data_IF_534822023310
#
_entry.id   IF_534822023310
#
_cell.length_a   1.000
_cell.length_b   1.000
_cell.length_c   1.000
_cell.angle_alpha   90.00
_cell.angle_beta   90.00
_cell.angle_gamma   90.00
#
_symmetry.space_group_name_H-M   'P 1'
#
loop_
_entity.id
_entity.type
_entity.pdbx_description
1 polymer ?
#
# COMPACT_ATOMS: atom_id res chain seq x y z
N UNK A 1 -1.23 33.72 -19.19
CA UNK A 1 -2.61 33.64 -19.04
C UNK A 1 -2.85 32.20 -18.30
N UNK A 2 -2.72 31.74 -17.25
CA UNK A 2 -3.09 30.49 -16.39
C UNK A 2 -4.62 30.13 -16.64
N UNK A 3 -4.90 29.50 -17.53
CA UNK A 3 -6.83 28.98 -17.88
C UNK A 3 -6.75 28.60 -16.67
N UNK A 4 -7.71 28.19 -15.88
CA UNK A 4 -7.91 27.43 -14.90
C UNK A 4 -9.08 26.14 -15.52
N UNK A 5 -8.40 25.01 -14.70
CA UNK A 5 -9.17 23.37 -15.00
C UNK A 5 -11.15 23.97 -16.02
N UNK A 6 -11.34 24.83 -14.80
CA UNK A 6 -13.05 25.26 -15.46
C UNK A 6 -13.05 25.49 -16.55
N UNK A 7 -12.16 26.75 -16.89
CA UNK A 7 -12.17 27.85 -17.97
C UNK A 7 -11.29 26.44 -19.06
N UNK A 8 -11.06 26.10 -19.19
CA UNK A 8 -10.12 25.27 -19.90
C UNK A 8 -11.01 24.01 -20.62
N UNK A 9 -12.23 23.67 -19.93
CA UNK A 9 -13.10 22.72 -19.93
C UNK A 9 -12.24 21.04 -19.92
N UNK A 10 -11.21 21.07 -18.94
CA UNK A 10 -10.51 20.12 -18.47
C UNK A 10 -11.78 18.93 -18.13
N UNK A 11 -11.87 18.01 -18.41
CA UNK A 11 -13.14 16.79 -18.02
C UNK A 11 -12.20 15.27 -17.65
N UNK A 12 -10.52 15.15 -18.07
CA UNK A 12 -9.57 14.22 -16.84
C UNK A 12 -8.74 14.95 -16.19
N UNK A 13 -9.14 14.69 -14.76
CA UNK A 13 -7.82 15.21 -14.39
C UNK A 13 -6.91 14.41 -13.22
N UNK A 14 -5.53 14.14 -13.72
CA UNK A 14 -4.51 13.55 -12.74
C UNK A 14 -4.30 13.93 -11.85
N UNK A 15 -4.79 13.72 -10.50
CA UNK A 15 -3.98 14.27 -9.03
C UNK A 15 -3.09 13.64 -8.54
N UNK A 16 -1.71 14.05 -8.28
CA UNK A 16 -0.98 13.96 -7.40
C UNK A 16 -0.98 13.99 -6.58
N UNK A 17 -0.76 13.29 -5.14
CA UNK A 17 -0.61 14.08 -4.05
C UNK A 17 -1.37 12.83 -2.85
N UNK A 18 -0.94 13.61 -1.63
CA UNK A 18 -1.66 12.84 -0.29
C UNK A 18 -3.16 12.63 -0.52
N UNK A 19 -3.89 12.19 0.50
CA UNK A 19 -5.49 12.18 0.40
C UNK A 19 -6.18 13.58 1.04
N UNK A 20 -5.16 14.06 2.25
CA UNK A 20 -5.42 15.52 2.74
C UNK A 20 -5.32 16.77 1.60
N UNK A 21 -4.53 16.49 0.36
CA UNK A 21 -4.56 17.18 -0.42
C UNK A 21 -5.49 17.32 -1.26
N UNK A 22 -5.65 15.97 -2.17
CA UNK A 22 -7.00 15.06 -2.71
C UNK A 22 -8.46 15.75 -2.44
N UNK A 23 -9.16 15.51 -0.59
CA UNK A 23 -9.56 16.56 -0.43
C UNK A 23 -10.21 18.14 -0.63
N UNK A 24 -8.99 18.85 -0.59
CA UNK A 24 -8.66 20.14 -0.83
C UNK A 24 -9.02 20.25 -2.58
N UNK A 25 -8.06 19.51 -3.47
CA UNK A 25 -8.57 19.83 -4.58
C UNK A 25 -9.82 19.44 -5.18
N UNK A 26 -10.69 18.72 -4.61
CA UNK A 26 -12.26 18.11 -4.79
C UNK A 26 -13.04 18.81 -4.02
N UNK A 27 -12.91 20.17 -3.29
CA UNK A 27 -13.23 20.06 -2.42
C UNK A 27 -13.61 21.76 -3.23
N UNK A 28 -12.25 22.09 -3.70
CA UNK A 28 -12.14 23.77 -4.85
C UNK A 28 -12.61 23.06 -5.71
N UNK A 29 -13.25 21.90 -6.12
CA UNK A 29 -14.09 21.82 -7.78
C UNK A 29 -15.46 21.95 -7.32
N UNK A 30 -15.76 21.83 -6.08
CA UNK A 30 -17.19 22.30 -5.52
C UNK A 30 -17.12 23.68 -5.50
N UNK A 31 -16.44 24.16 -4.55
CA UNK A 31 -16.03 25.66 -4.79
C UNK A 31 -16.30 26.59 -5.90
N UNK A 32 -15.37 26.12 -7.15
CA UNK A 32 -15.41 26.57 -8.23
C UNK A 32 -16.67 26.16 -9.08
N UNK A 33 -17.56 25.46 -8.37
CA UNK A 33 -18.70 24.88 -9.33
C UNK A 33 -18.37 24.11 -10.86
N UNK A 34 -17.36 23.57 -10.70
CA UNK A 34 -16.67 22.64 -11.77
C UNK A 34 -18.13 21.87 -11.54
N UNK A 35 -18.46 21.44 -13.57
CA UNK A 35 -19.72 20.58 -13.38
C UNK A 35 -19.65 19.25 -13.01
N UNK A 36 -20.34 18.54 -12.50
CA UNK A 36 -20.60 16.86 -12.89
C UNK A 36 -20.35 16.90 -14.30
N UNK A 37 -19.47 15.68 -14.11
CA UNK A 37 -18.90 14.90 -15.82
C UNK A 37 -17.18 15.62 -15.52
N UNK A 38 -16.53 15.20 -14.76
CA UNK A 38 -15.31 15.79 -14.59
C UNK A 38 -15.00 14.31 -13.82
N UNK A 39 -13.64 13.51 -14.63
CA UNK A 39 -13.21 12.02 -13.69
C UNK A 39 -12.37 12.63 -13.51
N UNK A 40 -12.01 11.83 -11.76
CA UNK A 40 -10.61 12.18 -11.17
C UNK A 40 -10.01 11.29 -11.39
N UNK A 41 -8.49 11.03 -11.56
CA UNK A 41 -7.71 9.61 -11.35
C UNK A 41 -6.62 10.77 -10.29
N UNK A 42 -7.14 9.36 -9.58
CA UNK A 42 -6.13 10.00 -8.67
C UNK A 42 -4.94 8.21 -8.46
N UNK A 43 -3.94 8.02 -7.78
CA UNK A 43 -2.36 7.71 -7.92
C UNK A 43 -1.91 6.98 -6.16
N UNK A 44 -1.90 5.75 -6.28
CA UNK A 44 -1.32 5.13 -4.82
C UNK A 44 -1.91 4.22 -4.37
N UNK A 45 -1.70 4.08 -3.25
CA UNK A 45 -2.71 3.23 -2.39
C UNK A 45 -3.17 4.37 -0.95
N UNK A 46 -4.51 3.70 -0.90
CA UNK A 46 -5.19 5.09 0.12
C UNK A 46 -5.74 3.94 1.49
N UNK A 47 -5.69 4.33 2.19
CA UNK A 47 -7.12 4.50 3.35
C UNK A 47 -8.07 3.65 3.10
N UNK A 48 -8.71 3.14 3.27
CA UNK A 48 -10.28 2.62 2.76
C UNK A 48 -11.07 3.93 3.35
N UNK A 49 -12.07 4.12 2.28
CA UNK A 49 -12.84 5.32 2.94
C UNK A 49 -12.35 6.45 3.20
N UNK A 50 -11.21 6.70 2.85
CA UNK A 50 -10.22 8.13 3.27
C UNK A 50 -11.24 9.76 2.48
N UNK A 51 -11.91 9.59 1.41
CA UNK A 51 -12.71 10.80 1.13
C UNK A 51 -13.91 10.86 1.62
N UNK A 52 -14.60 10.09 2.22
CA UNK A 52 -15.93 9.94 2.90
C UNK A 52 -15.90 10.57 4.63
N UNK A 53 -14.54 10.66 5.13
CA UNK A 53 -14.24 10.96 6.36
C UNK A 53 -14.19 12.90 6.45
N UNK A 54 -14.32 13.57 7.44
CA UNK A 54 -14.53 14.87 7.69
C UNK A 54 -12.88 15.25 8.02
N UNK A 55 -12.24 16.35 7.35
CA UNK A 55 -10.70 16.78 7.48
C UNK A 55 -11.46 18.00 8.59
N UNK A 56 -10.72 17.86 9.89
CA UNK A 56 -10.52 19.71 10.63
C UNK A 56 -9.96 20.47 10.62
N UNK A 57 -9.25 19.93 9.52
CA UNK A 57 -7.93 21.13 8.98
C UNK A 57 -8.99 21.85 7.38
N UNK A 58 -9.59 21.13 7.02
CA UNK A 58 -10.58 21.30 5.35
C UNK A 58 -11.56 22.41 6.18
N UNK A 59 -12.27 21.70 7.22
CA UNK A 59 -13.52 22.72 7.70
C UNK A 59 -13.41 23.70 7.98
N UNK A 60 -12.02 24.27 8.35
CA UNK A 60 -11.79 25.29 9.21
C UNK A 60 -11.48 26.44 8.39
N UNK A 61 -11.95 26.03 7.14
CA UNK A 61 -11.51 27.24 5.83
C UNK A 61 -12.26 26.71 5.49
N UNK A 62 -12.69 25.87 5.01
CA UNK A 62 -13.98 25.60 4.31
C UNK A 62 -15.08 24.92 4.95
N UNK A 63 -16.22 24.88 5.80
CA UNK A 63 -17.35 24.56 6.54
C UNK A 63 -18.11 23.37 5.70
N UNK A 64 -18.10 23.77 4.35
CA UNK A 64 -18.79 23.40 3.62
C UNK A 64 -18.46 21.65 3.02
N UNK A 65 -16.95 21.85 2.80
CA UNK A 65 -16.28 20.89 2.24
C UNK A 65 -16.29 19.82 3.31
N UNK A 66 -17.27 19.01 3.63
CA UNK A 66 -17.30 17.59 4.88
C UNK A 66 -17.05 16.48 3.83
N UNK A 67 -16.58 15.22 4.63
CA UNK A 67 -16.89 14.17 3.76
C UNK A 67 -17.71 13.71 2.87
N UNK A 68 -18.89 13.93 3.18
CA UNK A 68 -20.02 13.84 2.07
C UNK A 68 -20.31 14.55 1.21
N UNK A 69 -20.05 15.55 1.14
CA UNK A 69 -20.00 16.63 -0.27
C UNK A 69 -18.10 16.21 -1.01
N UNK A 70 -17.67 15.75 -0.29
CA UNK A 70 -16.31 15.15 -1.22
C UNK A 70 -16.72 14.04 -1.68
N UNK A 71 -17.90 13.23 -0.72
CA UNK A 71 -18.09 11.81 -1.65
C UNK A 71 -18.78 12.10 -3.07
N UNK A 72 -19.77 13.04 -3.42
CA UNK A 72 -20.40 13.40 -4.01
C UNK A 72 -19.84 13.51 -5.07
N UNK A 73 -18.57 14.45 -5.17
CA UNK A 73 -17.57 14.86 -6.42
C UNK A 73 -16.74 13.79 -6.69
N UNK A 74 -16.03 13.26 -5.69
CA UNK A 74 -15.59 12.07 -5.97
C UNK A 74 -16.02 10.46 -6.83
N UNK A 75 -17.60 10.90 -6.58
CA UNK A 75 -17.98 10.04 -7.13
C UNK A 75 -17.74 9.26 -8.55
N UNK A 76 -17.58 8.10 -9.20
CA UNK A 76 -17.09 8.08 -10.83
C UNK A 76 -15.05 8.28 -10.74
N UNK A 77 -14.80 8.71 -10.00
CA UNK A 77 -12.94 9.03 -9.89
C UNK A 77 -12.69 7.21 -9.96
N UNK A 78 -11.15 7.50 -10.98
CA UNK A 78 -10.03 6.13 -11.45
C UNK A 78 -9.27 5.87 -10.21
N UNK A 79 -9.26 5.47 -9.45
CA UNK A 79 -8.24 4.80 -8.86
C UNK A 79 -6.99 3.91 -9.55
N UNK A 80 -5.53 4.36 -9.52
CA UNK A 80 -4.87 3.37 -9.77
C UNK A 80 -3.86 3.17 -8.69
N UNK A 81 -3.95 1.85 -8.06
CA UNK A 81 -3.46 1.59 -6.85
C UNK A 81 -2.69 0.21 -7.52
N UNK A 82 -1.88 -0.61 -6.55
CA UNK A 82 -1.02 -1.70 -6.68
C UNK A 82 -2.58 -2.68 -5.68
N UNK A 83 -2.82 -3.50 -6.22
CA UNK A 83 -3.65 -5.08 -5.58
C UNK A 83 -3.17 -5.03 -4.38
N UNK A 84 -1.98 -5.36 -3.86
CA UNK A 84 -1.27 -6.01 -2.63
C UNK A 84 -1.86 -7.16 -2.95
N UNK A 85 -2.17 -8.05 -3.25
CA UNK A 85 -2.18 -9.38 -3.22
C UNK A 85 -2.70 -10.20 -4.97
N UNK A 86 -2.35 -11.50 -4.93
CA UNK A 86 -2.19 -11.81 -6.21
C UNK A 86 -3.46 -12.00 -6.87
N UNK A 87 -3.61 -12.11 -8.46
CA UNK A 87 -4.70 -12.17 -8.89
C UNK A 87 -5.01 -13.14 -9.88
N UNK A 88 -6.53 -13.38 -9.34
CA UNK A 88 -6.78 -15.00 -9.44
C UNK A 88 -7.06 -16.12 -8.40
N UNK A 89 -6.38 -17.56 -9.03
CA UNK A 89 -5.99 -18.62 -8.31
C UNK A 89 -5.04 -18.61 -7.35
N UNK A 90 -4.26 -17.30 -7.83
CA UNK A 90 -2.91 -17.59 -7.37
C UNK A 90 -2.54 -17.12 -5.38
N UNK A 91 -3.86 -16.77 -5.39
CA UNK A 91 -4.01 -16.19 -3.79
C UNK A 91 -4.16 -17.69 -3.31
N UNK A 92 -4.20 -19.08 -3.70
CA UNK A 92 -4.38 -20.14 -3.07
C UNK A 92 -3.36 -21.27 -3.03
N UNK A 93 -2.64 -20.74 -3.91
CA UNK A 93 -0.85 -21.27 -3.97
C UNK A 93 -0.07 -21.11 -3.09
N UNK A 94 0.26 -22.34 -1.98
CA UNK A 94 1.35 -22.54 -1.37
C UNK A 94 2.43 -21.34 -1.37
N UNK A 95 2.83 -20.56 -0.06
CA UNK A 95 3.97 -19.50 -0.23
C UNK A 95 5.09 -20.28 0.00
N UNK A 96 5.91 -20.02 -1.00
CA UNK A 96 7.30 -20.22 -0.93
C UNK A 96 8.32 -20.19 0.56
N UNK A 97 8.09 -19.02 1.49
CA UNK A 97 8.84 -18.62 2.28
C UNK A 97 7.76 -18.81 3.98
N UNK A 98 6.59 -19.27 4.09
CA UNK A 98 5.72 -19.04 4.54
C UNK A 98 5.45 -20.26 4.68
N UNK A 99 5.80 -21.75 5.29
CA UNK A 99 5.30 -22.72 5.01
C UNK A 99 4.04 -23.13 5.77
N UNK A 100 3.42 -23.81 4.31
CA UNK A 100 1.88 -23.84 4.87
C UNK A 100 0.59 -22.95 5.00
N UNK A 101 1.39 -21.98 4.52
CA UNK A 101 0.05 -20.85 3.83
C UNK A 101 0.17 -20.73 3.23
N UNK A 102 -1.42 -19.53 2.71
CA UNK A 102 -1.62 -19.21 0.78
C UNK A 102 -1.42 -17.82 1.72
N UNK A 103 -1.79 -16.86 0.44
CA UNK A 103 -1.48 -15.54 0.52
C UNK A 103 -2.64 -15.05 1.42
N UNK A 104 -4.15 -15.54 0.90
CA UNK A 104 -5.67 -15.91 1.74
C UNK A 104 -5.39 -16.22 3.15
N UNK A 105 -4.81 -17.13 3.98
CA UNK A 105 -4.96 -17.89 5.11
C UNK A 105 -3.98 -17.43 5.82
N UNK A 106 -2.63 -16.59 4.98
CA UNK A 106 -1.68 -15.81 5.80
C UNK A 106 -2.65 -14.44 6.17
N UNK A 107 -3.61 -13.73 5.02
CA UNK A 107 -3.69 -12.77 5.63
C UNK A 107 -4.68 -12.65 6.10
N UNK A 108 -5.50 -13.50 6.98
CA UNK A 108 -6.25 -14.04 7.80
C UNK A 108 -5.96 -14.15 8.85
N UNK A 109 -4.58 -14.25 9.27
CA UNK A 109 -3.57 -14.41 10.02
C UNK A 109 -3.52 -13.42 10.80
N UNK A 110 -2.78 -12.43 9.98
CA UNK A 110 -2.37 -11.24 10.16
C UNK A 110 -3.43 -10.16 10.80
N UNK A 111 -4.68 -10.57 9.81
CA UNK A 111 -6.38 -9.70 10.55
C UNK A 111 -6.06 -10.40 12.05
N UNK A 112 -6.27 -11.59 12.47
CA UNK A 112 -6.65 -12.14 13.90
C UNK A 112 -5.55 -11.31 14.91
N UNK A 113 -4.10 -11.40 14.39
CA UNK A 113 -3.37 -10.81 15.39
C UNK A 113 -3.24 -9.64 15.42
N UNK A 114 -3.91 -8.31 14.54
CA UNK A 114 -3.98 -7.16 14.21
C UNK A 114 -5.30 -7.08 15.82
N UNK A 115 -6.43 -7.57 15.64
CA UNK A 115 -7.61 -7.59 16.65
C UNK A 115 -7.26 -8.15 17.60
N UNK A 116 -6.95 -9.01 17.56
CA UNK A 116 -6.73 -9.78 19.12
C UNK A 116 -5.38 -9.90 19.69
N UNK A 117 -4.10 -9.11 18.97
CA UNK A 117 -2.67 -8.77 19.82
C UNK A 117 -1.97 -10.28 19.20
N UNK A 118 -0.76 -9.85 19.64
CA UNK A 118 0.28 -11.13 19.48
C UNK A 118 1.18 -11.48 20.69
N UNK A 119 1.04 -12.58 21.06
CA UNK A 119 -0.10 -13.75 20.39
C UNK A 119 -1.48 -13.58 20.63
N UNK A 120 -2.02 -14.58 20.16
CA UNK A 120 -3.15 -14.82 20.06
C UNK A 120 -3.59 -14.61 21.37
N UNK A 121 -5.08 -13.82 22.30
CA UNK A 121 -5.59 -13.76 23.15
C UNK A 121 -4.78 -13.31 23.94
N UNK A 122 -3.86 -12.59 23.94
CA UNK A 122 -2.55 -12.07 24.99
C UNK A 122 -3.27 -11.20 25.80
N UNK A 123 -4.19 -10.42 25.41
CA UNK A 123 -5.16 -9.46 26.27
C UNK A 123 -4.57 -8.16 26.16
N UNK A 124 -3.52 -8.23 25.66
CA UNK A 124 -3.06 -6.60 24.79
C UNK A 124 -4.31 -6.60 23.51
N UNK A 125 -5.48 -6.38 23.57
CA UNK A 125 -6.27 -5.76 22.74
C UNK A 125 -5.71 -5.35 21.84
N UNK A 126 -5.51 -5.15 20.62
CA UNK A 126 -5.10 -3.86 19.61
C UNK A 126 -5.96 -3.22 19.68
N UNK A 127 -5.52 -1.56 20.17
CA UNK A 127 -6.32 -0.86 19.88
C UNK A 127 -6.03 -0.37 17.87
N UNK A 128 -5.40 -1.58 17.32
CA UNK A 128 -4.94 -0.76 15.87
C UNK A 128 -6.15 -0.77 14.91
N UNK A 129 -6.80 -0.20 14.30
CA UNK A 129 -7.57 0.57 13.14
C UNK A 129 -7.47 -0.57 11.92
N UNK A 130 -8.49 -0.75 11.14
CA UNK A 130 -9.22 -2.02 10.86
C UNK A 130 -8.02 -2.47 9.66
N UNK A 131 -7.15 -3.38 9.71
CA UNK A 131 -6.05 -4.02 9.13
C UNK A 131 -6.64 -3.85 7.06
N UNK A 132 -8.02 -3.83 6.80
CA UNK A 132 -8.07 -3.48 5.50
C UNK A 132 -7.87 -2.38 4.82
N UNK A 133 -6.97 -1.17 5.74
CA UNK A 133 -6.75 0.13 5.27
C UNK A 133 -4.98 -0.09 4.84
N UNK A 134 -4.57 -1.05 5.32
CA UNK A 134 -3.19 -1.04 4.36
C UNK A 134 -2.65 -2.61 4.20
N UNK A 135 -3.92 -3.61 3.90
CA UNK A 135 -3.50 -4.79 3.03
C UNK A 135 -2.15 -5.03 2.33
N UNK A 136 -1.84 -3.76 1.45
CA UNK A 136 -0.97 -4.27 0.46
C UNK A 136 0.23 -3.81 1.01
N UNK A 137 0.47 -2.75 1.96
CA UNK A 137 1.85 -2.59 2.72
C UNK A 137 1.94 -3.51 3.79
N UNK A 138 0.52 -4.52 4.01
CA UNK A 138 0.88 -5.81 5.16
C UNK A 138 2.22 -6.61 4.48
N UNK A 139 1.14 -7.22 2.83
CA UNK A 139 1.92 -8.34 1.88
C UNK A 139 3.20 -7.59 1.50
N UNK A 140 3.76 -6.53 1.25
CA UNK A 140 4.91 -6.30 0.93
C UNK A 140 5.83 -6.50 1.99
N UNK A 141 5.64 -5.81 3.32
CA UNK A 141 6.21 -5.81 4.76
C UNK A 141 6.66 -7.26 4.53
N UNK A 142 5.95 -8.26 4.48
CA UNK A 142 5.95 -9.63 4.46
C UNK A 142 6.90 -10.40 3.81
N UNK A 143 6.95 -9.97 2.70
CA UNK A 143 7.41 -10.38 1.26
C UNK A 143 9.29 -9.95 1.49
N UNK A 144 9.41 -8.48 1.63
CA UNK A 144 10.49 -7.58 2.25
C UNK A 144 11.34 -8.65 3.37
N UNK A 145 10.42 -9.50 4.47
CA UNK A 145 11.11 -10.29 5.64
C UNK A 145 11.71 -11.39 4.77
N UNK A 146 10.63 -12.63 3.80
CA UNK A 146 10.93 -13.27 3.01
C UNK A 146 12.25 -13.03 2.36
N UNK A 147 12.46 -11.93 1.97
CA UNK A 147 13.62 -11.70 0.55
C UNK A 147 14.76 -11.91 1.48
N UNK A 148 14.63 -11.15 2.38
CA UNK A 148 15.97 -10.85 3.45
C UNK A 148 16.27 -12.25 3.85
N UNK A 149 15.61 -13.15 4.19
CA UNK A 149 15.86 -14.54 4.58
C UNK A 149 16.32 -15.17 3.77
N UNK A 150 16.12 -15.24 2.06
CA UNK A 150 16.64 -15.56 1.33
C UNK A 150 17.96 -15.87 0.83
N UNK A 151 18.17 -14.27 1.20
CA UNK A 151 19.46 -13.65 0.87
C UNK A 151 20.50 -13.90 1.85
N UNK A 152 20.06 -13.77 3.23
CA UNK A 152 21.08 -14.40 4.16
C UNK A 152 21.17 -16.04 4.19
N UNK A 153 19.88 -16.69 3.55
CA UNK A 153 19.91 -18.51 3.05
C UNK A 153 21.27 -18.35 2.06
N UNK A 154 21.16 -17.44 1.04
CA UNK A 154 22.49 -17.72 0.11
C UNK A 154 23.60 -17.36 0.09
N UNK A 155 23.82 -16.59 1.06
CA UNK A 155 25.10 -15.99 1.65
C UNK A 155 25.90 -17.26 2.67
N UNK A 156 24.78 -17.81 3.60
CA UNK A 156 25.16 -18.81 4.58
C UNK A 156 26.21 -20.05 3.47
N UNK A 157 24.71 -20.11 2.17
CA UNK A 157 25.38 -21.71 1.35
C UNK A 157 26.66 -21.30 0.62
N UNK A 158 26.81 -19.70 -0.04
CA UNK A 158 28.11 -19.38 -0.05
C UNK A 158 29.52 -19.74 0.74
N UNK A 159 29.13 -19.90 1.96
CA UNK A 159 30.02 -19.96 3.32
C UNK A 159 30.75 -19.09 3.66
N UNK A 160 29.87 -17.54 3.90
CA UNK A 160 29.79 -16.61 4.53
C UNK A 160 29.27 -17.02 6.10
N UNK A 161 29.52 -16.77 6.89
CA UNK A 161 29.68 -16.43 8.31
C UNK A 161 28.40 -15.61 8.51
N UNK A 162 27.67 -15.83 9.99
CA UNK A 162 26.28 -14.62 10.35
C UNK A 162 27.48 -13.64 10.66
N UNK A 163 29.30 -13.83 11.40
CA UNK A 163 29.37 -12.55 12.16
C UNK A 163 29.81 -11.82 10.53
N UNK A 164 30.40 -12.49 9.44
CA UNK A 164 30.76 -11.58 8.64
C UNK A 164 29.10 -10.80 7.65
N UNK A 165 28.27 -11.53 7.87
CA UNK A 165 26.96 -10.27 7.46
C UNK A 165 26.63 -9.60 8.56
N UNK A 166 27.19 -9.56 9.96
CA UNK A 166 26.95 -8.55 10.49
C UNK A 166 27.73 -7.17 10.19
N UNK A 167 29.00 -7.34 9.78
CA UNK A 167 29.83 -6.51 9.56
C UNK A 167 30.30 -6.76 8.24
N UNK A 168 29.53 -6.72 7.11
CA UNK A 168 29.85 -6.91 6.08
C UNK A 168 31.29 -6.20 4.98
N UNK A 169 31.81 -6.71 4.65
CA UNK A 169 33.05 -5.59 3.83
C UNK A 169 32.39 -5.60 2.48
N UNK A 170 33.15 -4.57 1.66
CA UNK A 170 32.13 -4.32 0.32
C UNK A 170 31.80 -5.40 -0.42
N UNK A 171 32.85 -6.63 -0.56
CA UNK A 171 32.69 -7.55 -1.30
C UNK A 171 31.46 -7.98 -0.89
N UNK A 172 30.79 -8.32 0.63
CA UNK A 172 30.31 -9.13 0.89
C UNK A 172 28.87 -7.93 0.45
N UNK A 173 28.55 -6.92 0.80
CA UNK A 173 27.97 -6.32 0.95
C UNK A 173 27.08 -6.05 -0.47
N UNK A 174 28.39 -6.04 -1.83
CA UNK A 174 28.34 -6.32 -3.49
C UNK A 174 27.46 -7.31 -3.75
N UNK A 175 27.71 -8.39 -2.96
CA UNK A 175 26.87 -9.67 -3.63
C UNK A 175 25.95 -10.03 -2.80
N UNK A 176 25.38 -9.51 -1.57
CA UNK A 176 23.53 -9.32 -0.91
C UNK A 176 23.21 -8.29 -1.85
N UNK A 177 23.65 -7.58 -2.44
CA UNK A 177 23.03 -6.39 -3.19
C UNK A 177 22.45 -7.58 -4.58
N UNK A 178 23.49 -7.53 -5.16
CA UNK A 178 23.44 -8.74 -6.16
C UNK A 178 22.29 -9.57 -6.05
N UNK A 179 22.35 -10.57 -5.07
CA UNK A 179 21.52 -11.60 -5.02
C UNK A 179 19.68 -10.66 -4.46
N UNK A 180 19.81 -9.59 -3.96
CA UNK A 180 18.34 -8.94 -3.74
C UNK A 180 17.68 -7.98 -5.03
N UNK A 181 18.84 -8.20 -6.16
CA UNK A 181 18.48 -7.44 -7.59
C UNK A 181 18.21 -8.74 -8.45
N UNK A 182 18.17 -9.75 -8.39
CA UNK A 182 17.57 -11.08 -9.38
C UNK A 182 18.02 -11.90 -9.28
N UNK A 183 18.76 -12.71 -7.95
CA UNK A 183 19.35 -14.15 -7.24
C UNK A 183 17.73 -14.31 -7.06
N UNK A 184 16.80 -13.65 -6.97
CA UNK A 184 15.53 -14.42 -6.33
C UNK A 184 14.17 -14.36 -7.06
N UNK A 185 13.76 -15.20 -6.82
CA UNK A 185 11.75 -15.18 -7.57
C UNK A 185 11.17 -16.11 -7.02
N UNK A 186 9.70 -15.42 -5.70
CA UNK A 186 9.15 -17.16 -5.08
C UNK A 186 8.23 -16.12 -5.49
N UNK A 187 7.12 -17.14 -4.64
CA UNK A 187 5.50 -17.08 -4.60
C UNK A 187 5.46 -16.37 -2.98
N UNK A 188 5.38 -15.08 -2.74
CA UNK A 188 5.38 -14.18 -1.54
C UNK A 188 3.48 -14.02 -1.58
N UNK A 189 3.18 -12.97 -0.61
CA UNK A 189 2.14 -12.51 -0.28
C UNK A 189 1.55 -11.33 -1.15
N UNK A 190 2.18 -10.65 -1.31
CA UNK A 190 1.55 -9.72 -2.92
C UNK A 190 1.92 -10.69 -4.28
N UNK A 191 2.03 -11.72 -4.61
CA UNK A 191 2.13 -12.69 -5.73
C UNK A 191 3.49 -12.85 -6.05
N UNK A 192 3.84 -13.34 -7.24
CA UNK A 192 5.21 -13.49 -7.61
C UNK A 192 6.03 -12.02 -7.40
N UNK A 193 6.93 -12.66 -6.80
CA UNK A 193 8.01 -11.08 -6.17
C UNK A 193 9.32 -11.86 -7.07
N UNK A 194 9.20 -10.53 -7.85
CA UNK A 194 10.34 -10.62 -9.12
C UNK A 194 10.89 -9.32 -9.11
N UNK A 195 12.27 -8.88 -8.50
CA UNK A 195 13.47 -7.84 -8.58
C UNK A 195 14.32 -7.89 -10.30
N UNK A 196 13.38 -6.45 -11.07
CA UNK A 196 14.24 -6.01 -11.96
C UNK A 196 15.35 -4.97 -12.29
#
# INVERSE_FOLDING_TARGET
IITSLADAKHRLVLVVGREQFWRKVICASEVARVTKGMTWIFTGAQRASWWSENDPDLLAVQPECSGTVITEYAQGAITISDHGRPIGDQGSDLLSCLYGYTADSFAVLVGDYWSSGYPLNSGAGGTAGNVSDFQSFVAYGVDGVCIVAYMLQHMLAEGYSVEDLRQPTQEIFDEMISFLRGGTSFSGVSGQVVFE
#
